data_IF_744108046715
#
_entry.id   IF_744108046715
#
_cell.length_a   1.000
_cell.length_b   1.000
_cell.length_c   1.000
_cell.angle_alpha   90.00
_cell.angle_beta   90.00
_cell.angle_gamma   90.00
#
_symmetry.space_group_name_H-M   'P 1'
#
loop_
_entity.id
_entity.type
_entity.pdbx_description
1 polymer ?
#
# COMPACT_ATOMS: atom_id res chain seq x y z
N UNK A 1 22.78 -6.97 -19.85
CA UNK A 1 21.88 -5.95 -19.84
C UNK A 1 20.64 -5.43 -19.17
N UNK A 2 21.00 -5.10 -18.31
CA UNK A 2 19.15 -5.47 -16.50
C UNK A 2 18.77 -4.29 -17.31
N UNK A 3 17.42 -4.47 -17.83
CA UNK A 3 16.39 -3.02 -18.03
C UNK A 3 16.42 -2.82 -16.49
N UNK A 4 16.01 -1.06 -16.56
CA UNK A 4 15.81 -1.05 -14.97
C UNK A 4 13.98 -1.42 -15.10
N UNK A 5 13.32 -1.90 -14.79
CA UNK A 5 12.14 -2.11 -14.50
C UNK A 5 11.68 -0.73 -13.93
N UNK A 6 10.75 0.25 -14.57
CA UNK A 6 10.42 1.25 -14.56
C UNK A 6 8.99 1.47 -13.70
N UNK A 7 9.25 0.88 -12.47
CA UNK A 7 8.02 0.79 -11.54
C UNK A 7 8.21 2.10 -11.29
N UNK A 8 7.36 3.17 -11.15
CA UNK A 8 6.75 4.37 -11.47
C UNK A 8 6.91 4.78 -9.71
N UNK A 9 8.33 5.41 -9.68
CA UNK A 9 8.30 5.69 -8.15
C UNK A 9 6.84 5.82 -7.94
N UNK A 10 6.72 4.75 -6.50
CA UNK A 10 5.49 5.20 -5.97
C UNK A 10 5.63 6.03 -5.12
N UNK A 11 5.59 7.24 -5.44
CA UNK A 11 5.67 8.85 -4.87
C UNK A 11 4.47 8.41 -3.90
N UNK A 12 4.59 8.71 -2.27
CA UNK A 12 3.43 8.97 -1.73
C UNK A 12 2.13 8.85 -1.93
N UNK A 13 1.98 7.96 -1.53
CA UNK A 13 0.42 7.17 -1.52
C UNK A 13 -0.12 8.46 -0.17
N UNK A 14 -0.42 9.32 -0.48
CA UNK A 14 -1.52 10.09 0.33
C UNK A 14 -2.49 9.67 0.63
N UNK A 15 -2.93 10.21 1.48
CA UNK A 15 -4.66 9.76 2.10
C UNK A 15 -5.55 10.56 1.00
N UNK A 16 -5.26 11.48 0.03
CA UNK A 16 -6.18 12.25 -0.85
C UNK A 16 -5.89 11.66 -1.90
N UNK A 17 -4.69 11.03 -2.01
CA UNK A 17 -4.61 9.83 -3.79
C UNK A 17 -5.45 8.58 -3.27
N UNK A 18 -5.59 7.89 -2.13
CA UNK A 18 -5.93 6.76 -1.81
C UNK A 18 -7.88 7.06 -1.96
N UNK A 19 -7.91 8.25 -1.77
CA UNK A 19 -9.37 8.66 -2.10
C UNK A 19 -10.26 8.28 -2.92
N UNK A 20 -9.18 8.91 -4.25
CA UNK A 20 -9.73 9.23 -5.75
C UNK A 20 -9.58 7.95 -6.51
N UNK A 21 -8.87 6.80 -5.74
CA UNK A 21 -8.87 5.88 -6.91
C UNK A 21 -10.24 4.79 -6.98
N UNK A 22 -9.72 3.96 -8.15
CA UNK A 22 -10.83 2.86 -7.83
C UNK A 22 -10.83 1.44 -7.46
N UNK A 23 -11.89 0.79 -6.70
CA UNK A 23 -11.48 -0.75 -6.40
C UNK A 23 -10.61 -1.41 -7.14
N UNK A 24 -10.76 -1.30 -8.11
CA UNK A 24 -9.52 -2.38 -9.23
C UNK A 24 -7.97 -2.10 -8.75
N UNK A 25 -7.90 -0.04 -8.76
CA UNK A 25 -6.80 0.14 -8.28
C UNK A 25 -6.29 0.01 -7.03
N UNK A 26 -7.19 0.45 -6.19
CA UNK A 26 -6.75 -0.24 -4.11
C UNK A 26 -6.36 -1.45 -4.17
N UNK A 27 -7.09 -2.36 -5.27
CA UNK A 27 -6.73 -3.92 -4.79
C UNK A 27 -5.35 -4.08 -5.31
N UNK A 28 -5.11 -3.59 -7.18
CA UNK A 28 -3.55 -3.41 -7.27
C UNK A 28 -2.62 -2.50 -6.54
N UNK A 29 -3.01 -1.89 -5.90
CA UNK A 29 -1.49 -0.97 -4.92
C UNK A 29 -1.47 -1.89 -3.76
N UNK A 30 -2.84 -2.28 -3.14
CA UNK A 30 -2.77 -3.65 -1.86
C UNK A 30 -1.77 -4.91 -2.45
N UNK A 31 -1.89 -5.18 -3.65
CA UNK A 31 -0.69 -6.30 -3.86
C UNK A 31 0.52 -5.74 -4.63
N UNK A 32 1.01 -4.59 -4.95
CA UNK A 32 2.09 -4.29 -4.96
C UNK A 32 3.09 -3.78 -3.97
N UNK A 33 1.92 -3.70 -2.51
CA UNK A 33 2.33 -3.07 -1.80
C UNK A 33 3.48 -4.70 -0.86
N UNK A 34 2.38 -5.19 -0.61
CA UNK A 34 2.30 -6.85 -0.20
C UNK A 34 3.40 -7.77 -1.06
N UNK A 35 3.30 -7.53 -2.29
CA UNK A 35 5.01 -8.43 -3.15
C UNK A 35 5.89 -7.88 -2.22
N UNK A 36 6.23 -6.14 -2.15
CA UNK A 36 7.05 -5.44 -1.90
C UNK A 36 8.02 -6.14 -0.47
N UNK A 37 7.12 -6.34 0.00
CA UNK A 37 7.07 -6.60 1.81
C UNK A 37 7.78 -7.51 2.01
N UNK A 38 6.92 -8.77 1.08
CA UNK A 38 7.55 -10.53 1.30
C UNK A 38 8.91 -10.33 0.73
N UNK A 39 9.92 -9.37 -0.39
CA UNK A 39 11.26 -9.08 -0.13
C UNK A 39 11.99 -8.66 0.73
N UNK A 40 11.35 -7.51 1.65
CA UNK A 40 12.13 -6.53 2.17
C UNK A 40 12.15 -7.18 3.68
N UNK A 41 13.65 -7.02 3.85
CA UNK A 41 14.42 -7.19 5.59
C UNK A 41 13.33 -6.91 6.35
N UNK A 42 12.68 -7.67 7.76
CA UNK A 42 12.16 -6.86 8.99
C UNK A 42 13.00 -5.87 9.55
N UNK A 43 14.43 -6.32 9.40
CA UNK A 43 15.65 -5.03 10.39
C UNK A 43 16.43 -5.19 9.04
N UNK A 44 17.22 -3.78 9.44
CA UNK A 44 18.77 -3.17 8.90
C UNK A 44 19.34 -2.59 9.35
N UNK A 45 20.67 -2.69 9.19
CA UNK A 45 21.82 -1.92 10.00
C UNK A 45 21.59 -0.53 9.64
N UNK A 46 20.85 0.14 10.74
CA UNK A 46 21.82 1.42 10.51
C UNK A 46 22.47 2.29 11.54
N UNK A 47 23.78 3.05 11.39
CA UNK A 47 24.41 3.64 12.03
C UNK A 47 24.73 2.45 13.55
N UNK A 48 25.17 1.51 12.84
CA UNK A 48 25.70 0.38 14.02
C UNK A 48 24.35 -0.19 14.92
N UNK A 49 23.49 -0.37 14.55
CA UNK A 49 22.93 -0.50 15.28
C UNK A 49 21.58 -1.54 14.28
N UNK A 50 21.02 -2.74 15.27
CA UNK A 50 20.22 -3.40 14.04
C UNK A 50 18.60 -2.79 14.36
N UNK A 51 18.02 -2.09 13.38
CA UNK A 51 16.91 -1.19 13.58
C UNK A 51 15.72 -2.20 12.65
N UNK A 52 14.60 -1.52 13.22
CA UNK A 52 12.97 -2.32 11.80
C UNK A 52 13.44 -1.00 10.55
N UNK A 53 13.18 -2.21 9.84
CA UNK A 53 13.73 -1.36 8.49
C UNK A 53 12.72 -0.41 8.18
N UNK A 54 13.28 0.72 7.73
CA UNK A 54 12.42 2.06 8.07
C UNK A 54 11.15 2.23 6.42
N UNK A 55 11.97 1.41 5.44
CA UNK A 55 11.57 1.01 4.24
C UNK A 55 9.98 0.56 4.69
N UNK A 56 10.25 -0.94 5.24
CA UNK A 56 8.90 -1.75 5.84
C UNK A 56 7.65 -0.69 6.74
N UNK A 57 8.38 0.17 7.54
CA UNK A 57 7.81 1.04 8.11
C UNK A 57 6.18 1.77 7.31
N UNK A 58 7.49 2.14 6.01
CA UNK A 58 6.34 3.28 5.31
C UNK A 58 5.47 2.13 4.77
N UNK A 59 5.32 1.14 4.08
CA UNK A 59 5.07 0.35 2.78
C UNK A 59 3.90 0.18 4.02
N UNK A 60 4.05 -0.49 5.33
CA UNK A 60 2.74 -0.90 6.29
C UNK A 60 2.01 0.28 6.18
N UNK A 61 2.29 1.72 6.52
CA UNK A 61 1.47 2.91 6.70
C UNK A 61 0.96 2.76 5.43
N UNK A 62 1.15 2.53 4.49
CA UNK A 62 0.44 3.01 3.05
C UNK A 62 -0.44 1.55 2.74
N UNK A 63 -0.16 0.30 3.34
CA UNK A 63 -1.20 -0.44 3.16
C UNK A 63 -2.47 -0.46 4.14
N UNK A 64 -2.27 0.20 5.24
CA UNK A 64 -3.16 0.60 6.24
C UNK A 64 -4.03 1.41 5.11
N UNK A 65 -3.48 2.57 4.94
CA UNK A 65 -4.44 3.60 4.12
C UNK A 65 -5.04 2.79 3.25
N UNK A 66 -4.45 1.99 2.45
CA UNK A 66 -5.14 1.62 1.32
C UNK A 66 -6.77 0.30 1.50
N UNK A 67 -6.41 -0.41 2.54
CA UNK A 67 -7.42 -1.35 3.51
C UNK A 67 -8.32 -0.25 3.67
N UNK A 68 -7.99 0.99 4.59
CA UNK A 68 -9.06 2.15 4.87
C UNK A 68 -9.98 2.26 3.46
N UNK A 69 -9.05 2.63 2.43
CA UNK A 69 -9.73 2.96 1.09
C UNK A 69 -10.53 2.02 0.73
N UNK A 70 -10.12 1.03 1.12
CA UNK A 70 -10.91 -0.20 0.60
C UNK A 70 -12.72 -0.34 1.62
N UNK A 71 -12.18 -0.48 2.74
CA UNK A 71 -13.26 -0.84 3.55
C UNK A 71 -14.47 0.36 3.71
N UNK A 72 -13.79 1.80 3.03
CA UNK A 72 -14.80 3.03 2.98
C UNK A 72 -15.90 2.50 2.03
N UNK A 73 -15.22 1.87 1.02
CA UNK A 73 -16.52 1.57 -0.32
C UNK A 73 -17.08 0.58 0.14
N UNK A 74 -16.76 -0.20 0.54
CA UNK A 74 -17.53 -1.98 1.16
C UNK A 74 -19.06 -1.32 1.59
N UNK A 75 -18.93 -0.01 2.97
CA UNK A 75 -19.70 0.73 3.33
C UNK A 75 -20.38 1.41 2.96
N UNK A 76 -19.68 2.03 1.65
CA UNK A 76 -20.75 3.03 0.53
C UNK A 76 -21.68 1.84 0.09
N UNK A 77 -20.78 1.32 -0.58
CA UNK A 77 -21.65 -0.05 -1.87
C UNK A 77 -22.93 -0.76 -1.01
N UNK A 78 -22.55 -1.28 -0.11
CA UNK A 78 -24.04 -1.60 1.32
C UNK A 78 -25.02 -0.80 1.74
N UNK A 79 -24.54 0.80 2.06
CA UNK A 79 -25.00 1.76 1.81
C UNK A 79 -26.58 2.05 0.86
N UNK A 80 -25.96 1.78 -0.44
CA UNK A 80 -26.49 1.83 -1.59
C UNK A 80 -27.82 0.54 -2.11
N UNK A 81 -27.39 -0.26 -2.06
CA UNK A 81 -27.98 -1.65 -2.09
C UNK A 81 -29.17 -1.62 -1.19
N UNK A 82 -29.95 -1.94 -1.81
CA UNK A 82 -31.48 -1.92 -0.65
C UNK A 82 -31.63 -3.52 -0.28
N UNK A 83 -31.69 -3.50 1.35
CA UNK A 83 -32.13 -4.82 1.91
C UNK A 83 -33.09 -5.44 1.52
N UNK A 84 -32.77 -6.63 0.74
CA UNK A 84 -33.86 -6.99 -0.10
C UNK A 84 -33.78 -8.48 0.93
#
# INVERSE_FOLDING_TARGET
MSQPLNLPALADVSVTRVSSMTIRELIGALTAIEDRLRHLPTFVPLGGQLVTNPERRLLLRRQRMVIAGLRRRRVALRRTLPSR
#
